data_IF_773321576088
#
_entry.id   IF_773321576088
#
_cell.length_a   1.000
_cell.length_b   1.000
_cell.length_c   1.000
_cell.angle_alpha   90.00
_cell.angle_beta   90.00
_cell.angle_gamma   90.00
#
_symmetry.space_group_name_H-M   'P 1'
#
loop_
_entity.id
_entity.type
_entity.pdbx_description
1 polymer ?
#
# COMPACT_ATOMS: atom_id res chain seq x y z
N UNK A 1 -4.47 -3.55 4.53
CA UNK A 1 -5.70 -4.51 5.02
C UNK A 1 -6.59 -4.00 6.11
N UNK A 2 -6.10 -3.42 7.33
CA UNK A 2 -7.26 -3.26 8.38
C UNK A 2 -8.03 -2.00 7.79
N UNK A 3 -7.96 -1.33 6.81
CA UNK A 3 -9.10 -0.24 6.32
C UNK A 3 -9.80 -0.70 4.87
N UNK A 4 -9.38 -1.93 4.37
CA UNK A 4 -9.92 -2.93 3.10
C UNK A 4 -10.97 -3.70 4.19
N UNK A 5 -10.39 -4.70 5.47
CA UNK A 5 -11.76 -4.61 6.27
C UNK A 5 -12.45 -3.84 6.74
N UNK A 6 -12.12 -2.79 7.37
CA UNK A 6 -13.26 -2.41 8.04
C UNK A 6 -14.26 -1.54 6.35
N UNK A 7 -13.69 -1.48 5.56
CA UNK A 7 -14.77 -1.02 3.83
C UNK A 7 -15.69 -2.12 3.57
N UNK A 8 -15.34 -3.21 4.01
CA UNK A 8 -15.70 -4.49 3.63
C UNK A 8 -16.84 -4.27 4.33
N UNK A 9 -16.83 -4.48 5.70
CA UNK A 9 -17.56 -4.76 6.87
C UNK A 9 -18.23 -3.66 7.32
N UNK A 10 -18.28 -2.52 6.53
CA UNK A 10 -18.70 -1.14 6.85
C UNK A 10 -18.40 -0.58 8.60
N UNK A 11 -17.36 -0.79 8.42
CA UNK A 11 -17.04 -0.17 10.00
C UNK A 11 -15.94 0.87 9.72
N UNK A 12 -16.03 1.59 10.92
CA UNK A 12 -14.45 2.36 10.80
C UNK A 12 -13.91 2.22 10.82
N UNK A 13 -12.46 2.97 9.62
CA UNK A 13 -11.34 2.73 9.83
C UNK A 13 -10.88 3.01 11.25
N UNK A 14 -9.71 1.89 11.72
CA UNK A 14 -8.97 2.24 12.98
C UNK A 14 -8.01 3.52 12.67
N UNK A 15 -8.28 4.40 13.99
CA UNK A 15 -7.09 5.68 14.06
C UNK A 15 -5.63 5.96 13.19
N UNK A 16 -5.28 5.02 14.03
CA UNK A 16 -3.55 4.42 13.64
C UNK A 16 -3.33 4.34 12.59
N UNK A 17 -4.80 3.47 11.60
CA UNK A 17 -4.70 3.19 10.32
C UNK A 17 -4.57 4.21 9.25
N UNK A 18 -5.28 5.58 9.60
CA UNK A 18 -5.77 6.60 8.72
C UNK A 18 -4.92 8.04 8.86
N UNK A 19 -4.16 8.14 10.24
CA UNK A 19 -3.17 8.71 10.83
C UNK A 19 -2.06 9.39 9.77
N UNK A 20 -2.28 10.88 9.49
CA UNK A 20 -1.59 11.13 8.43
C UNK A 20 -0.04 10.92 8.13
N UNK A 21 0.50 10.96 9.69
CA UNK A 21 2.44 10.67 10.10
C UNK A 21 2.32 9.23 9.51
N UNK A 22 1.32 8.47 9.31
CA UNK A 22 1.69 7.28 8.63
C UNK A 22 1.97 7.16 7.06
N UNK A 23 1.57 8.22 6.41
CA UNK A 23 1.80 8.16 5.11
C UNK A 23 3.19 8.74 4.95
N UNK A 24 4.26 8.00 3.88
CA UNK A 24 5.43 8.54 3.73
C UNK A 24 5.02 9.75 2.37
N UNK A 25 5.67 10.72 2.64
CA UNK A 25 5.72 12.34 2.00
C UNK A 25 6.69 11.90 0.58
N UNK A 26 7.37 10.96 0.80
CA UNK A 26 8.11 10.24 -0.25
C UNK A 26 8.68 8.73 -0.05
N UNK A 27 8.30 8.46 -1.65
CA UNK A 27 8.48 6.55 -1.74
C UNK A 27 10.08 6.26 -1.26
N UNK A 28 9.94 5.78 -0.31
CA UNK A 28 11.10 5.35 0.44
C UNK A 28 11.90 3.98 -0.47
N UNK A 29 11.28 3.96 -1.56
CA UNK A 29 12.32 2.83 -2.41
C UNK A 29 13.19 3.39 -3.30
N UNK A 30 14.63 2.67 -3.77
CA UNK A 30 15.48 3.12 -5.09
C UNK A 30 14.89 3.08 -6.12
N UNK A 31 15.12 4.36 -6.97
CA UNK A 31 14.27 4.23 -8.21
C UNK A 31 15.25 3.31 -9.29
N UNK A 32 14.62 2.17 -9.41
CA UNK A 32 14.67 1.34 -10.48
C UNK A 32 13.50 1.19 -11.58
N UNK A 33 13.76 1.95 -12.73
CA UNK A 33 12.39 1.94 -13.33
C UNK A 33 11.81 0.79 -13.60
N UNK A 34 12.48 -0.21 -14.27
CA UNK A 34 11.39 -1.79 -14.29
C UNK A 34 11.34 -2.07 -13.31
N UNK A 35 11.29 -2.12 -11.96
CA UNK A 35 11.22 -2.47 -10.62
C UNK A 35 9.59 -1.39 -10.39
N UNK A 36 10.03 -0.08 -10.78
CA UNK A 36 8.84 0.68 -10.47
C UNK A 36 7.79 0.14 -11.35
N UNK A 37 7.57 -0.04 -12.54
CA UNK A 37 6.99 -0.02 -13.47
C UNK A 37 6.03 -1.61 -13.15
N UNK A 38 6.61 -2.79 -12.72
CA UNK A 38 6.05 -3.81 -12.31
C UNK A 38 5.21 -3.44 -10.81
N UNK A 39 5.87 -2.97 -10.02
CA UNK A 39 5.23 -2.73 -8.78
C UNK A 39 3.65 -1.92 -8.82
N UNK A 40 3.88 -0.66 -9.84
CA UNK A 40 2.83 0.28 -10.09
C UNK A 40 2.07 -0.39 -10.75
N UNK A 41 1.79 -1.93 -11.31
CA UNK A 41 0.87 -2.92 -12.20
C UNK A 41 0.28 -3.73 -11.06
N UNK A 42 1.30 -4.49 -10.19
CA UNK A 42 1.03 -5.47 -9.07
C UNK A 42 0.17 -5.04 -7.90
N UNK A 43 0.69 -3.49 -7.52
CA UNK A 43 -0.01 -3.17 -6.03
C UNK A 43 -1.32 -2.94 -6.29
N UNK A 44 -1.91 -3.78 -5.10
CA UNK A 44 -3.23 -2.97 -4.78
C UNK A 44 -3.31 -1.72 -4.96
N UNK A 45 -4.48 -1.55 -5.57
CA UNK A 45 -4.83 0.75 -5.40
C UNK A 45 -4.61 0.99 -4.05
N UNK A 46 -5.10 0.65 -3.29
CA UNK A 46 -4.74 1.28 -1.67
C UNK A 46 -3.58 1.41 -1.23
N UNK A 47 -2.34 0.26 -1.71
CA UNK A 47 -1.22 0.46 -1.56
C UNK A 47 -0.49 1.48 -2.63
N UNK A 48 -0.80 1.95 -3.69
CA UNK A 48 -0.58 2.96 -4.58
C UNK A 48 -0.53 4.38 -4.74
N UNK A 49 -1.96 4.64 -3.88
CA UNK A 49 -2.30 5.68 -3.65
C UNK A 49 -1.95 6.10 -2.46
N UNK A 50 -1.01 5.53 -1.80
CA UNK A 50 -0.39 6.40 -0.49
C UNK A 50 1.53 6.02 -0.78
N UNK A 51 1.68 5.84 -2.58
CA UNK A 51 3.44 5.46 -2.28
C UNK A 51 3.89 4.09 -1.73
N UNK A 52 3.06 3.48 -1.37
CA UNK A 52 3.71 1.98 -1.10
C UNK A 52 3.71 1.21 -2.23
N UNK A 53 4.90 0.61 -2.63
CA UNK A 53 4.67 -0.63 -4.06
C UNK A 53 5.26 -1.64 -3.39
N UNK A 54 4.36 -2.58 -4.04
CA UNK A 54 4.67 -4.47 -3.80
C UNK A 54 4.40 -4.36 -4.49
N UNK A 55 5.76 -5.46 -4.94
CA UNK A 55 6.02 -6.40 -6.16
C UNK A 55 4.84 -7.81 -5.98
N UNK A 56 4.09 -8.85 -7.21
CA UNK A 56 3.26 -9.63 -7.60
C UNK A 56 4.07 -11.03 -5.60
N UNK A 57 5.44 -11.04 -5.72
CA UNK A 57 5.99 -11.94 -4.59
C UNK A 57 6.20 -11.53 -2.93
N UNK A 58 5.87 -10.09 -2.71
CA UNK A 58 5.68 -9.38 -1.45
C UNK A 58 4.61 -10.23 -0.38
N UNK A 59 3.01 -10.53 -1.06
CA UNK A 59 2.65 -10.95 -0.47
C UNK A 59 2.00 -12.46 -0.35
N UNK A 60 2.63 -13.26 -0.93
CA UNK A 60 2.69 -14.48 -0.79
C UNK A 60 3.46 -14.57 0.59
N UNK A 61 2.46 -15.55 1.97
CA UNK A 61 2.82 -16.07 3.14
C UNK A 61 3.87 -17.34 2.17
N UNK A 62 4.97 -17.30 2.85
CA UNK A 62 6.47 -18.17 3.02
C UNK A 62 5.78 -19.47 4.00
#
# INVERSE_FOLDING_TARGET
>A
MAEHVAAERALAAPPWSIEAGRFLARIWWPRYPGLWARAIVESPAAFRRRGILLGAGMLSRV
#
